data_IF_685229196059
#
_entry.id   IF_685229196059
#
_cell.length_a   1.000
_cell.length_b   1.000
_cell.length_c   1.000
_cell.angle_alpha   90.00
_cell.angle_beta   90.00
_cell.angle_gamma   90.00
#
_symmetry.space_group_name_H-M   'P 1'
#
loop_
_entity.id
_entity.type
_entity.pdbx_description
1 polymer ?
#
# COMPACT_ATOMS: atom_id res chain seq x y z
N UNK A 1 13.28 -1.81 12.36
CA UNK A 1 14.12 -3.25 12.34
C UNK A 1 12.59 -3.99 12.56
N UNK A 2 13.11 -5.26 12.34
CA UNK A 2 11.67 -6.14 12.64
C UNK A 2 12.42 -7.22 12.67
N UNK A 3 12.19 -9.02 13.35
CA UNK A 3 12.16 -9.82 13.06
C UNK A 3 12.85 -10.52 11.73
N UNK A 4 14.00 -10.53 11.81
CA UNK A 4 14.50 -11.35 10.32
C UNK A 4 13.02 -12.34 9.48
N UNK A 5 12.87 -13.02 10.58
CA UNK A 5 12.07 -14.45 10.20
C UNK A 5 11.11 -14.38 9.38
N UNK A 6 10.13 -13.11 9.66
CA UNK A 6 8.73 -12.00 9.11
C UNK A 6 9.28 -11.68 7.98
N UNK A 7 10.30 -11.35 7.30
CA UNK A 7 10.41 -10.42 6.09
C UNK A 7 9.65 -10.71 5.23
N UNK A 8 9.14 -12.04 4.84
CA UNK A 8 7.96 -12.28 3.53
C UNK A 8 6.92 -11.67 4.05
N UNK A 9 6.71 -11.95 5.58
CA UNK A 9 5.18 -11.34 5.97
C UNK A 9 4.81 -9.65 5.96
N UNK A 10 6.56 -9.43 6.37
CA UNK A 10 6.13 -7.42 6.36
C UNK A 10 6.01 -7.26 4.84
N UNK A 11 7.06 -7.68 3.62
CA UNK A 11 6.98 -7.43 2.41
C UNK A 11 5.47 -7.93 1.23
N UNK A 12 4.78 -8.77 2.23
CA UNK A 12 3.66 -9.03 1.46
C UNK A 12 2.35 -8.11 1.78
N UNK A 13 2.71 -7.74 3.80
CA UNK A 13 1.80 -6.54 4.15
C UNK A 13 1.84 -5.28 3.77
N UNK A 14 3.36 -4.91 2.78
CA UNK A 14 3.34 -3.44 2.26
C UNK A 14 2.85 -3.53 1.23
N UNK A 15 2.73 -4.12 0.33
CA UNK A 15 1.44 -4.41 -1.09
C UNK A 15 0.02 -4.64 -0.75
N UNK A 16 -0.49 -6.20 0.36
CA UNK A 16 -1.43 -5.64 0.43
C UNK A 16 -2.40 -4.34 1.26
N UNK A 17 -1.31 -3.40 2.41
CA UNK A 17 -1.68 -2.30 2.56
C UNK A 17 -2.06 -1.06 1.71
N UNK A 18 -1.61 -1.55 0.38
CA UNK A 18 -1.17 -0.29 -0.41
C UNK A 18 -0.09 0.84 -0.22
N UNK A 19 0.52 0.48 0.42
CA UNK A 19 2.21 0.97 1.15
C UNK A 19 3.24 1.30 -0.47
N UNK A 20 2.72 -0.33 -0.98
CA UNK A 20 3.51 -0.47 -1.55
C UNK A 20 2.99 -0.40 -3.30
N UNK A 21 2.98 -0.12 -4.24
CA UNK A 21 2.39 -0.57 -5.70
C UNK A 21 3.27 -2.01 -6.75
N UNK A 22 2.74 -2.78 -6.72
CA UNK A 22 3.39 -3.34 -7.84
C UNK A 22 3.36 -3.25 -9.48
N UNK A 23 3.69 -2.61 -10.12
CA UNK A 23 3.06 -2.18 -11.34
C UNK A 23 4.26 -2.45 -12.88
N UNK A 24 4.11 -2.28 -13.48
CA UNK A 24 4.81 -1.99 -14.91
C UNK A 24 4.70 -1.06 -15.68
N UNK A 25 5.03 -0.43 -16.47
CA UNK A 25 5.43 0.54 -17.22
C UNK A 25 5.92 -0.24 -18.37
N UNK A 26 5.21 -0.14 -19.54
CA UNK A 26 5.37 -1.04 -21.10
C UNK A 26 4.52 0.56 -21.51
N UNK A 27 5.66 0.64 -23.08
CA UNK A 27 5.35 2.06 -24.23
C UNK A 27 5.28 2.87 -23.38
N UNK A 28 5.21 3.47 -21.85
CA UNK A 28 4.68 4.83 -21.05
C UNK A 28 3.22 4.52 -20.82
N UNK A 29 2.78 3.28 -20.72
CA UNK A 29 1.17 2.63 -20.01
C UNK A 29 1.49 1.97 -18.93
N UNK A 30 0.96 2.32 -17.73
CA UNK A 30 0.99 2.19 -16.37
C UNK A 30 -0.04 0.74 -16.13
N UNK A 31 0.57 -0.54 -16.05
CA UNK A 31 0.07 -1.57 -15.32
C UNK A 31 -0.07 -1.81 -14.64
N UNK A 32 -1.14 -2.09 -13.26
CA UNK A 32 -0.91 -2.18 -11.96
C UNK A 32 -1.30 -3.93 -11.93
N UNK A 33 -0.15 -5.08 -11.53
CA UNK A 33 -0.05 -5.94 -11.79
C UNK A 33 -0.55 -6.61 -10.31
N UNK A 34 -1.21 -5.77 -9.57
CA UNK A 34 -1.91 -6.69 -8.20
C UNK A 34 -2.56 -5.13 -7.81
N UNK A 35 -3.80 -5.86 -7.78
CA UNK A 35 -4.88 -4.91 -6.84
C UNK A 35 -5.17 -5.52 -5.77
N UNK A 36 -5.03 -5.50 -4.40
CA UNK A 36 -5.66 -5.98 -3.37
C UNK A 36 -7.06 -6.32 -2.98
N UNK A 37 -8.09 -7.00 -3.26
CA UNK A 37 -9.55 -6.51 -3.54
C UNK A 37 -9.67 -5.75 -1.89
N UNK A 38 -9.21 -6.62 -0.86
CA UNK A 38 -9.60 -6.44 0.43
C UNK A 38 -8.01 -5.81 1.03
N UNK A 39 -8.10 -5.01 0.81
CA UNK A 39 -6.87 -3.74 1.14
C UNK A 39 -6.85 -3.92 3.20
N UNK A 40 -5.57 -4.60 3.68
CA UNK A 40 -5.15 -4.43 4.76
C UNK A 40 -4.96 -2.64 5.40
N UNK A 41 -5.21 -2.94 6.66
CA UNK A 41 -5.01 -1.67 7.46
C UNK A 41 -3.51 -1.27 7.35
N UNK A 42 -2.77 -0.24 7.24
CA UNK A 42 -1.67 0.44 6.88
C UNK A 42 -1.32 0.03 8.28
N UNK A 43 -1.68 -0.18 9.70
CA UNK A 43 -1.37 0.10 10.81
C UNK A 43 -0.64 -1.48 11.23
N UNK A 44 -1.36 -2.56 10.16
CA UNK A 44 -1.00 -3.94 10.33
C UNK A 44 0.84 -4.09 9.89
N UNK A 45 0.93 -3.26 8.86
CA UNK A 45 2.78 -2.93 8.24
C UNK A 45 2.98 -2.13 9.08
N UNK A 46 2.62 -1.06 10.18
CA UNK A 46 3.59 -0.35 10.50
C UNK A 46 3.96 -0.91 11.93
N UNK A 47 3.50 -1.27 12.86
CA UNK A 47 3.46 -1.77 13.90
C UNK A 47 4.88 -3.00 14.18
N UNK A 48 4.37 -3.95 13.16
CA UNK A 48 6.02 -4.70 13.19
C UNK A 48 7.14 -4.27 12.97
N UNK A 49 7.38 -3.10 12.75
CA UNK A 49 8.31 -2.06 12.06
C UNK A 49 9.35 -0.81 13.42
N UNK A 50 10.37 -1.65 14.08
CA UNK A 50 10.41 -0.30 15.26
C UNK A 50 10.88 0.80 14.95
N UNK A 51 11.05 0.92 13.17
CA UNK A 51 11.23 2.31 12.91
C UNK A 51 9.88 3.60 12.89
N UNK A 52 8.93 2.91 13.10
CA UNK A 52 7.23 3.42 13.24
C UNK A 52 6.66 3.46 14.65
N UNK A 53 7.57 3.39 15.98
CA UNK A 53 7.04 3.28 17.20
C UNK A 53 6.23 4.28 17.45
N UNK A 54 7.16 5.55 16.94
CA UNK A 54 7.24 6.54 17.60
C UNK A 54 5.34 7.50 17.04
N UNK A 55 5.04 6.58 16.05
CA UNK A 55 3.62 7.41 15.32
C UNK A 55 2.48 6.90 16.61
N UNK A 56 1.41 7.95 16.71
CA UNK A 56 0.44 8.21 17.27
C UNK A 56 -1.04 7.45 16.20
N UNK A 57 -1.89 7.66 16.90
CA UNK A 57 -3.32 7.35 15.80
C UNK A 57 -4.00 8.05 14.80
N UNK A 58 -3.52 9.35 14.95
CA UNK A 58 -3.44 10.37 14.34
C UNK A 58 -2.97 10.38 12.83
N UNK A 59 -1.07 10.04 13.27
CA UNK A 59 -0.83 10.17 11.94
C UNK A 59 -0.79 8.90 11.58
N UNK A 60 -1.03 7.68 11.87
CA UNK A 60 -1.35 6.70 11.48
C UNK A 60 -2.54 6.22 10.73
N UNK A 61 -4.03 7.04 11.13
CA UNK A 61 -5.12 7.62 9.90
C UNK A 61 -4.53 8.56 8.91
N UNK A 62 -3.68 9.66 9.07
CA UNK A 62 -3.17 10.34 8.05
C UNK A 62 -2.47 9.70 7.23
N UNK A 63 -1.74 8.85 7.36
CA UNK A 63 -0.87 7.24 6.47
C UNK A 63 -2.08 6.60 5.51
N UNK A 64 -3.14 6.47 6.59
CA UNK A 64 -3.93 5.64 6.13
C UNK A 64 -4.85 6.24 4.93
N UNK A 65 -5.16 7.02 4.76
CA UNK A 65 -5.39 8.44 3.57
C UNK A 65 -4.60 8.38 2.55
N UNK A 66 -3.61 8.65 2.72
CA UNK A 66 -2.48 9.17 2.07
C UNK A 66 -2.49 7.92 1.26
N UNK A 67 -2.18 6.62 1.59
CA UNK A 67 -2.09 5.20 0.96
C UNK A 67 -3.31 4.79 0.34
N UNK A 68 -4.51 5.38 1.10
CA UNK A 68 -6.14 4.98 -0.43
C UNK A 68 -5.67 6.06 -1.41
N UNK A 69 -5.38 7.21 -1.04
CA UNK A 69 -5.41 8.02 -2.18
C UNK A 69 -4.69 7.79 -3.57
N UNK A 70 -3.40 7.53 -2.53
CA UNK A 70 -2.40 7.64 -4.36
C UNK A 70 -2.41 6.68 -5.07
N UNK A 71 -3.26 5.37 -4.21
CA UNK A 71 -3.44 4.12 -4.60
C UNK A 71 -4.76 4.24 -5.39
N UNK A 72 -6.14 5.02 -5.27
CA UNK A 72 -6.99 5.01 -6.21
C UNK A 72 -6.05 5.93 -7.15
N UNK A 73 -5.00 6.81 -6.92
CA UNK A 73 -4.14 7.86 -8.63
C UNK A 73 -3.82 6.86 -9.28
N UNK A 74 -3.43 5.77 -8.77
CA UNK A 74 -2.45 4.37 -9.47
C UNK A 74 -3.60 3.67 -10.12
N UNK A 75 -4.85 3.33 -9.67
CA UNK A 75 -5.78 2.98 -10.56
C UNK A 75 -6.25 3.36 -11.76
N UNK A 76 -6.54 4.86 -11.25
CA UNK A 76 -7.00 5.89 -12.52
C UNK A 76 -5.45 6.04 -13.52
N UNK A 77 -4.19 5.92 -13.24
CA UNK A 77 -3.32 6.25 -14.12
C UNK A 77 -3.31 4.10 -14.89
N UNK A 78 -3.91 3.73 -14.44
CA UNK A 78 -3.20 2.29 -15.05
C UNK A 78 -4.47 1.66 -16.12
N UNK A 79 -5.90 2.78 -16.05
CA UNK A 79 -6.82 2.23 -16.90
C UNK A 79 -7.64 1.15 -16.10
N UNK A 80 -7.54 0.67 -14.87
CA UNK A 80 -8.48 0.06 -13.83
C UNK A 80 -9.06 0.74 -12.76
N UNK A 81 -9.44 2.03 -13.24
CA UNK A 81 -10.33 2.60 -12.15
C UNK A 81 -11.89 2.53 -12.01
N UNK A 82 -12.47 2.20 -11.75
CA UNK A 82 -14.37 1.98 -11.90
C UNK A 82 -14.31 2.92 -12.41
N UNK A 83 -14.77 3.02 -13.68
CA UNK A 83 -15.94 4.46 -14.28
C UNK A 83 -16.51 4.46 -12.80
N UNK A 84 -16.56 6.17 -12.91
CA UNK A 84 -17.36 6.65 -12.08
C UNK A 84 -18.21 6.81 -12.67
N UNK A 85 -20.19 6.41 -12.41
CA UNK A 85 -21.07 6.38 -13.19
C UNK A 85 -21.78 7.92 -12.51
#
# INVERSE_FOLDING_TARGET
GFDGGITFKVAKLAVQSRLWYLFEIEHGVYKLNFNPANPKPVKDYLELQKRFKHLNAEQIEHIQRQANAMYDLMLERSGLAPKKE
#
